data_IF_596950987155
#
_entry.id   IF_596950987155
#
_cell.length_a   1.000
_cell.length_b   1.000
_cell.length_c   1.000
_cell.angle_alpha   90.00
_cell.angle_beta   90.00
_cell.angle_gamma   90.00
#
_symmetry.space_group_name_H-M   'P 1'
#
loop_
_entity.id
_entity.type
_entity.pdbx_description
1 polymer ?
#
# COMPACT_ATOMS: atom_id res chain seq x y z
N UNK A 1 -1.04 -11.60 8.25
CA UNK A 1 -1.75 -13.01 7.33
C UNK A 1 -2.19 -12.22 5.97
N UNK A 2 -2.71 -13.20 4.57
CA UNK A 2 -2.72 -12.83 3.32
C UNK A 2 -4.25 -12.75 3.28
N UNK A 3 -4.32 -11.61 2.50
CA UNK A 3 -5.60 -11.07 1.64
C UNK A 3 -5.79 -11.96 0.80
N UNK A 4 -6.87 -12.92 0.62
CA UNK A 4 -6.97 -13.91 -0.50
C UNK A 4 -7.41 -12.99 -1.64
N UNK A 5 -6.83 -13.37 -2.90
CA UNK A 5 -7.65 -12.94 -4.14
C UNK A 5 -7.18 -11.47 -4.34
N UNK A 6 -6.58 -10.65 -3.72
CA UNK A 6 -6.16 -9.89 -4.16
C UNK A 6 -5.07 -8.94 -4.38
N UNK A 7 -4.98 -8.40 -5.67
CA UNK A 7 -3.46 -8.31 -5.91
C UNK A 7 -3.11 -6.79 -6.50
N UNK A 8 -3.79 -6.47 -6.02
CA UNK A 8 -3.26 -4.45 -5.41
C UNK A 8 -4.83 -3.63 -4.62
N UNK A 9 -4.22 -2.35 -4.50
CA UNK A 9 -4.86 -1.28 -4.05
C UNK A 9 -5.02 -0.06 -4.62
N UNK A 10 -5.77 0.92 -4.25
CA UNK A 10 -5.33 2.27 -5.08
C UNK A 10 -6.20 3.29 -4.14
N UNK A 11 -5.18 4.28 -4.04
CA UNK A 11 -5.69 5.53 -3.24
C UNK A 11 -5.15 6.69 -4.11
N UNK A 12 -6.11 7.58 -4.44
CA UNK A 12 -5.70 8.90 -5.14
C UNK A 12 -4.83 8.29 -6.57
N UNK A 13 -5.57 7.41 -7.40
CA UNK A 13 -5.06 6.56 -8.03
C UNK A 13 -3.83 6.14 -8.81
N UNK A 14 -2.93 6.30 -7.17
CA UNK A 14 -1.96 5.46 -7.47
C UNK A 14 -1.83 3.89 -6.79
N UNK A 15 -1.33 3.44 -8.01
CA UNK A 15 -1.37 1.64 -7.64
C UNK A 15 -0.60 1.42 -6.58
N UNK A 16 -0.56 0.55 -5.78
CA UNK A 16 -0.09 -0.13 -4.46
C UNK A 16 -0.36 -2.00 -4.80
N UNK A 17 0.80 -2.55 -5.34
CA UNK A 17 0.80 -3.88 -5.32
C UNK A 17 0.85 -4.63 -4.21
N UNK A 18 -0.20 -5.65 -4.06
CA UNK A 18 0.11 -5.99 -2.97
C UNK A 18 1.61 -7.62 -2.75
N UNK A 19 1.85 -7.44 -2.24
CA UNK A 19 3.23 -8.13 -2.13
C UNK A 19 3.05 -8.46 -0.84
N UNK A 20 4.58 -9.51 -0.38
CA UNK A 20 4.75 -10.40 0.42
C UNK A 20 5.49 -9.53 1.75
N UNK A 21 6.39 -8.80 0.87
CA UNK A 21 7.97 -7.95 1.95
C UNK A 21 7.95 -6.54 0.63
N UNK A 22 8.73 -5.90 1.23
CA UNK A 22 9.61 -4.45 0.94
C UNK A 22 10.53 -5.13 -0.76
N UNK A 23 10.96 -6.10 -0.33
CA UNK A 23 11.79 -6.66 -1.56
C UNK A 23 11.59 -6.92 -2.67
N UNK A 24 9.79 -7.84 -2.48
CA UNK A 24 9.28 -7.82 -3.80
C UNK A 24 9.09 -6.90 -5.07
N UNK A 25 9.39 -5.37 -4.54
CA UNK A 25 9.01 -4.05 -5.39
C UNK A 25 10.89 -3.50 -6.10
N UNK A 26 11.01 -2.78 -7.00
CA UNK A 26 12.37 -2.43 -6.57
C UNK A 26 12.10 -0.67 -5.95
N UNK A 27 13.32 -0.35 -5.60
CA UNK A 27 13.32 1.02 -4.85
C UNK A 27 12.55 2.17 -5.33
N UNK A 28 11.79 2.69 -4.54
CA UNK A 28 11.11 3.67 -5.22
C UNK A 28 9.89 3.13 -5.66
N UNK A 29 9.32 2.27 -5.38
CA UNK A 29 8.03 2.12 -5.80
C UNK A 29 6.97 1.28 -4.81
N UNK A 30 5.77 1.98 -4.99
CA UNK A 30 5.06 1.86 -4.21
C UNK A 30 4.41 0.32 -3.99
N UNK A 31 4.02 -0.06 -3.03
CA UNK A 31 3.77 -1.62 -2.51
C UNK A 31 2.76 -1.78 -1.27
N UNK A 32 1.96 -2.65 -1.04
CA UNK A 32 1.02 -2.66 -0.26
C UNK A 32 1.37 -4.03 0.32
N UNK A 33 1.21 -4.11 1.83
CA UNK A 33 1.84 -5.59 2.63
C UNK A 33 0.80 -5.59 3.61
N UNK A 34 0.93 -6.66 4.79
CA UNK A 34 0.53 -6.87 5.77
C UNK A 34 1.40 -6.67 6.90
N UNK A 35 1.91 -5.68 7.68
CA UNK A 35 2.73 -5.26 8.12
C UNK A 35 2.86 -5.64 9.62
N UNK A 36 4.18 -5.63 10.57
CA UNK A 36 4.10 -6.11 11.84
C UNK A 36 2.92 -5.42 13.08
N UNK A 37 2.04 -4.87 12.78
CA UNK A 37 1.16 -4.84 13.26
C UNK A 37 -0.35 -4.99 12.76
N UNK A 38 0.03 -5.95 11.78
CA UNK A 38 -1.16 -6.87 11.48
C UNK A 38 -2.17 -5.96 10.56
N UNK A 39 -1.55 -5.11 9.91
CA UNK A 39 -2.77 -4.12 9.25
C UNK A 39 -2.60 -3.69 8.20
N UNK A 40 -3.07 -3.22 6.77
CA UNK A 40 -3.14 -3.12 5.67
C UNK A 40 -2.18 -1.59 6.19
N UNK A 41 -0.42 -1.76 4.97
CA UNK A 41 0.33 -0.97 4.58
C UNK A 41 0.30 -0.68 3.49
N UNK A 42 0.34 0.72 3.68
CA UNK A 42 0.61 1.34 2.03
C UNK A 42 2.11 2.01 1.92
N UNK A 43 3.31 1.38 1.17
CA UNK A 43 4.63 2.04 1.21
C UNK A 43 4.94 2.09 0.27
N UNK A 44 6.17 2.72 0.15
CA UNK A 44 6.86 3.02 -0.73
C UNK A 44 8.50 2.63 -0.75
N UNK A 45 9.24 1.64 -1.81
CA UNK A 45 10.33 0.89 -0.96
C UNK A 45 11.80 2.40 -0.79
N UNK A 46 11.93 2.07 0.41
CA UNK A 46 13.23 3.33 0.66
C UNK A 46 12.38 4.63 0.07
N UNK A 47 11.42 4.77 0.62
CA UNK A 47 10.58 6.14 0.26
C UNK A 47 9.73 6.36 1.25
N UNK A 48 8.89 7.58 0.77
CA UNK A 48 7.70 8.38 1.78
C UNK A 48 6.39 8.10 0.51
N UNK A 49 5.60 7.24 1.49
CA UNK A 49 4.49 7.07 0.81
C UNK A 49 3.08 8.38 1.20
N UNK A 50 3.39 8.96 2.47
CA UNK A 50 2.34 9.63 3.26
C UNK A 50 2.87 11.11 2.27
N UNK A 51 4.19 11.60 1.55
CA UNK A 51 4.32 12.39 0.90
C UNK A 51 3.83 11.72 -0.34
N UNK A 52 4.38 10.51 -1.22
CA UNK A 52 3.66 10.49 -2.00
C UNK A 52 1.45 10.53 -2.19
N UNK A 53 1.00 10.24 -1.70
CA UNK A 53 -0.25 10.94 -1.31
C UNK A 53 -0.70 11.47 -0.54
N UNK A 54 0.14 12.74 -0.31
CA UNK A 54 -0.29 14.12 0.38
C UNK A 54 -0.91 13.56 1.54
N UNK A 55 -1.17 12.63 1.86
CA UNK A 55 -2.00 12.83 3.41
C UNK A 55 -0.63 12.84 4.45
N UNK A 56 -1.82 12.78 5.59
CA UNK A 56 -0.75 13.19 7.33
C UNK A 56 -1.99 12.14 8.21
N UNK A 57 -1.46 11.68 9.25
CA UNK A 57 -1.60 11.13 10.59
C UNK A 57 -2.98 11.93 10.65
N UNK A 58 -4.12 10.93 11.07
CA UNK A 58 -5.62 12.01 11.37
C UNK A 58 -6.24 12.16 10.22
N UNK A 59 -6.08 11.90 9.00
CA UNK A 59 -6.86 12.27 7.95
C UNK A 59 -7.77 10.84 8.03
N UNK A 60 -9.31 10.88 7.99
CA UNK A 60 -10.49 10.13 7.82
C UNK A 60 -10.89 9.72 6.70
N UNK A 61 -11.26 10.96 5.30
CA UNK A 61 -11.93 10.91 4.75
C UNK A 61 -10.94 10.07 3.56
N UNK A 62 -10.46 8.95 3.17
CA UNK A 62 -9.92 8.01 2.58
C UNK A 62 -11.18 7.57 1.75
N UNK A 63 -10.03 7.19 0.47
CA UNK A 63 -10.95 5.72 -0.28
C UNK A 63 -10.19 5.18 -1.20
N UNK A 64 -10.44 3.82 -0.66
CA UNK A 64 -9.25 2.37 -0.83
C UNK A 64 -10.26 1.55 -1.93
N UNK A 65 -9.63 1.59 -3.20
CA UNK A 65 -9.90 0.54 -4.09
C UNK A 65 -9.26 -0.57 -3.92
N UNK A 66 -10.12 -1.85 -4.24
CA UNK A 66 -9.33 -2.91 -4.15
C UNK A 66 -9.31 -3.62 -5.54
N UNK A 67 -8.16 -4.30 -6.05
CA UNK A 67 -7.89 -5.08 -7.25
C UNK A 67 -8.20 -6.38 -6.58
N UNK A 68 -8.98 -7.11 -7.37
CA UNK A 68 -8.66 -9.07 -7.09
C UNK A 68 -8.70 -9.78 -8.16
N UNK A 69 -8.11 -10.89 -7.97
CA UNK A 69 -7.85 -11.81 -9.42
C UNK A 69 -9.02 -12.34 -10.31
#
# INVERSE_FOLDING_TARGET
EYIKGVKAFYLNDVKFPYVGKYSDVRIGEPLALVGSFNTLELSVREGDAAKLLGIKSGDRDITLEVEYE
#
